data_IF_094794666283
#
_entry.id   IF_094794666283
#
_cell.length_a   1.000
_cell.length_b   1.000
_cell.length_c   1.000
_cell.angle_alpha   90.00
_cell.angle_beta   90.00
_cell.angle_gamma   90.00
#
_symmetry.space_group_name_H-M   'P 1'
#
loop_
_entity.id
_entity.type
_entity.pdbx_description
1 polymer ?
#
# COMPACT_ATOMS: atom_id res chain seq x y z
N UNK A 1 -17.23 22.33 -29.41
CA UNK A 1 -18.40 22.15 -28.27
C UNK A 1 -17.26 20.77 -27.41
N UNK A 2 -16.72 20.91 -26.32
CA UNK A 2 -15.39 20.82 -26.06
C UNK A 2 -16.00 20.33 -24.59
N UNK A 3 -16.07 18.52 -24.64
CA UNK A 3 -16.48 17.46 -23.24
C UNK A 3 -15.67 18.00 -22.10
N UNK A 4 -16.04 18.52 -21.06
CA UNK A 4 -15.31 19.10 -19.87
C UNK A 4 -15.41 17.90 -18.99
N UNK A 5 -14.35 17.28 -18.22
CA UNK A 5 -13.92 16.13 -17.52
C UNK A 5 -14.21 16.43 -16.51
N UNK A 6 -14.74 15.64 -15.46
CA UNK A 6 -15.12 16.43 -14.04
C UNK A 6 -13.79 15.26 -13.37
N UNK A 7 -12.52 15.88 -13.16
CA UNK A 7 -11.45 15.33 -12.54
C UNK A 7 -11.82 15.10 -10.71
N UNK A 8 -12.72 15.97 -10.23
CA UNK A 8 -13.10 15.73 -8.60
C UNK A 8 -13.73 14.45 -8.41
N UNK A 9 -15.04 14.43 -9.51
CA UNK A 9 -15.67 13.03 -9.32
C UNK A 9 -14.97 11.38 -9.71
N UNK A 10 -14.07 11.98 -10.60
CA UNK A 10 -12.68 11.01 -11.23
C UNK A 10 -11.96 10.55 -9.81
N UNK A 11 -11.65 11.34 -9.31
CA UNK A 11 -10.72 11.56 -7.70
C UNK A 11 -11.41 10.76 -6.90
N UNK A 12 -12.43 10.74 -6.69
CA UNK A 12 -13.74 10.49 -5.72
C UNK A 12 -13.78 9.07 -5.81
N UNK A 13 -14.35 8.46 -7.26
CA UNK A 13 -14.12 7.17 -7.72
C UNK A 13 -12.73 6.44 -7.50
N UNK A 14 -11.78 6.67 -8.04
CA UNK A 14 -10.44 6.69 -7.51
C UNK A 14 -10.12 6.08 -6.51
N UNK A 15 -10.14 6.92 -5.77
CA UNK A 15 -10.01 7.05 -4.18
C UNK A 15 -10.62 5.38 -3.76
N UNK A 16 -11.95 5.66 -4.11
CA UNK A 16 -13.03 4.76 -3.39
C UNK A 16 -12.13 3.26 -3.58
N UNK A 17 -11.80 3.11 -4.72
CA UNK A 17 -11.17 1.91 -5.37
C UNK A 17 -9.76 1.04 -4.84
N UNK A 18 -9.11 3.03 -4.69
CA UNK A 18 -7.83 2.29 -3.87
C UNK A 18 -8.12 2.01 -2.38
N UNK A 19 -9.19 3.14 -1.54
CA UNK A 19 -9.27 2.23 -0.20
C UNK A 19 -9.81 1.03 -0.02
N UNK A 20 -11.03 0.50 -0.88
CA UNK A 20 -11.02 -1.05 -0.94
C UNK A 20 -10.56 -1.98 -1.43
N UNK A 21 -9.79 -1.88 -2.37
CA UNK A 21 -9.52 -2.98 -3.20
C UNK A 21 -7.81 -2.78 -2.94
N UNK A 22 -7.57 -1.65 -3.03
CA UNK A 22 -5.80 -1.43 -2.83
C UNK A 22 -5.60 -1.57 -1.79
N UNK A 23 -6.20 -1.44 -0.54
CA UNK A 23 -5.72 -1.62 0.62
C UNK A 23 -5.52 -3.10 1.16
N UNK A 24 -6.49 -3.53 0.57
CA UNK A 24 -7.14 -5.13 0.86
C UNK A 24 -5.74 -5.83 0.38
N UNK A 25 -5.40 -5.42 -1.03
CA UNK A 25 -4.48 -6.86 -1.79
C UNK A 25 -3.21 -6.03 -0.98
N UNK A 26 -2.43 -4.83 -0.28
CA UNK A 26 -1.38 -4.57 0.76
C UNK A 26 -1.48 -5.44 1.67
N UNK A 27 -2.78 -5.35 2.38
CA UNK A 27 -2.79 -5.98 3.57
C UNK A 27 -2.47 -7.33 3.66
N UNK A 28 -2.32 -8.11 2.97
CA UNK A 28 -2.22 -9.40 2.57
C UNK A 28 -0.66 -9.52 2.44
N UNK A 29 0.08 -8.60 1.49
CA UNK A 29 1.47 -8.84 1.70
C UNK A 29 1.63 -8.09 2.75
N UNK A 30 1.46 -7.13 3.56
CA UNK A 30 2.04 -6.75 4.59
C UNK A 30 1.58 -7.66 5.82
N UNK A 31 0.86 -8.56 6.20
CA UNK A 31 0.06 -9.73 6.80
C UNK A 31 1.42 -10.75 7.07
N UNK A 32 1.97 -11.24 5.32
CA UNK A 32 3.19 -11.87 5.47
C UNK A 32 3.79 -11.73 5.52
N UNK A 33 4.32 -10.51 5.47
CA UNK A 33 5.77 -9.82 6.32
C UNK A 33 5.72 -9.72 7.15
N UNK A 34 5.12 -9.42 7.81
CA UNK A 34 4.73 -9.62 9.25
C UNK A 34 4.46 -11.22 9.94
N UNK A 35 4.63 -12.23 9.74
CA UNK A 35 4.64 -13.50 10.13
C UNK A 35 5.79 -13.51 10.12
N UNK A 36 6.82 -13.21 9.36
CA UNK A 36 8.03 -13.47 9.30
C UNK A 36 9.26 -13.04 10.97
N UNK A 37 8.53 -11.53 11.57
CA UNK A 37 9.08 -10.76 12.52
C UNK A 37 8.55 -11.56 13.68
N UNK A 38 9.60 -12.02 14.81
CA UNK A 38 8.86 -12.28 15.86
C UNK A 38 8.71 -11.71 17.04
N UNK A 39 8.04 -10.55 17.05
CA UNK A 39 7.64 -9.24 17.56
C UNK A 39 6.05 -9.11 18.37
N UNK A 40 6.51 -8.83 19.85
CA UNK A 40 5.17 -9.20 20.39
C UNK A 40 4.82 -6.85 20.57
N UNK A 41 5.33 -6.53 19.64
CA UNK A 41 4.83 -4.88 19.46
C UNK A 41 3.98 -5.24 18.18
N UNK A 42 3.27 -3.76 17.86
CA UNK A 42 2.83 -3.15 16.59
C UNK A 42 3.27 -3.45 15.18
N UNK A 43 2.21 -4.16 14.47
CA UNK A 43 2.69 -4.56 13.23
C UNK A 43 4.23 -3.42 12.63
N UNK A 44 5.28 -4.47 12.24
CA UNK A 44 6.23 -4.07 11.43
C UNK A 44 6.38 -3.52 10.29
N UNK A 45 5.50 -3.80 9.33
CA UNK A 45 4.81 -3.95 8.06
C UNK A 45 3.54 -3.11 7.95
N UNK A 46 2.96 -1.94 7.51
CA UNK A 46 1.70 -1.57 7.39
C UNK A 46 1.29 -0.94 5.75
N UNK A 47 0.04 -0.88 5.91
CA UNK A 47 -0.46 -0.24 4.61
C UNK A 47 -0.24 1.50 4.64
N UNK A 48 -0.40 2.25 3.65
CA UNK A 48 -0.18 3.46 3.69
C UNK A 48 -1.38 3.79 1.85
N UNK A 49 -2.51 4.82 2.22
CA UNK A 49 -2.72 5.21 0.98
C UNK A 49 -2.64 6.79 1.17
N UNK A 50 -2.28 7.49 -0.01
CA UNK A 50 -1.97 8.71 -0.25
C UNK A 50 -2.88 9.21 -1.40
N UNK A 51 -3.04 10.64 -1.32
CA UNK A 51 -4.27 11.59 -2.17
C UNK A 51 -4.68 13.05 -1.95
N UNK A 52 -4.91 13.44 -3.07
CA UNK A 52 -5.61 14.86 -3.47
C UNK A 52 -5.28 16.55 -3.24
N UNK A 53 -4.01 16.53 -2.10
CA UNK A 53 -2.84 17.84 -2.77
C UNK A 53 -1.03 17.52 -2.74
N UNK A 54 -0.53 18.42 -2.77
CA UNK A 54 0.09 18.22 -4.21
C UNK A 54 0.50 16.89 -4.47
N UNK A 55 -0.66 16.19 -5.22
CA UNK A 55 0.42 15.04 -6.26
C UNK A 55 0.33 15.88 -7.69
N UNK A 56 1.16 16.04 -8.53
CA UNK A 56 2.41 14.84 -8.81
C UNK A 56 2.46 13.25 -8.98
N UNK A 57 3.01 13.22 -9.95
CA UNK A 57 2.43 12.20 -10.95
C UNK A 57 3.01 10.77 -10.55
N UNK A 58 1.61 10.05 -9.95
CA UNK A 58 1.05 8.99 -9.81
C UNK A 58 -0.23 8.84 -8.84
N UNK A 59 -0.77 10.05 -8.31
CA UNK A 59 -2.24 9.58 -7.95
C UNK A 59 -2.42 8.80 -6.69
N UNK A 60 -3.94 8.83 -6.53
CA UNK A 60 -4.36 7.90 -5.23
C UNK A 60 -3.49 6.31 -5.08
N UNK A 61 -2.99 5.45 -4.86
CA UNK A 61 -2.02 4.71 -4.30
C UNK A 61 -2.32 3.94 -2.89
N UNK A 62 -2.33 2.57 -2.80
CA UNK A 62 -2.01 2.10 -1.65
C UNK A 62 -0.57 1.44 -1.94
N UNK A 63 0.06 1.06 -0.73
CA UNK A 63 1.72 0.65 -0.55
C UNK A 63 1.58 0.04 0.92
N UNK A 64 2.52 -0.62 0.85
CA UNK A 64 3.21 -1.07 2.15
C UNK A 64 4.19 -0.60 2.58
N UNK A 65 4.33 -0.26 3.29
CA UNK A 65 5.83 0.63 4.21
C UNK A 65 6.25 0.08 5.61
N UNK A 66 7.83 0.05 5.90
CA UNK A 66 8.59 -0.23 7.14
C UNK A 66 8.30 0.37 8.08
N UNK A 67 7.54 0.21 8.99
CA UNK A 67 7.07 1.36 10.36
C UNK A 67 8.36 1.37 11.45
N UNK A 68 8.75 0.25 11.27
CA UNK A 68 9.62 0.39 12.80
C UNK A 68 10.89 -0.14 12.28
N UNK A 69 12.04 0.02 13.18
CA UNK A 69 13.30 -0.02 12.81
C UNK A 69 13.55 -1.71 12.18
N UNK A 70 12.97 -2.66 13.13
CA UNK A 70 13.40 -4.20 12.47
C UNK A 70 12.57 -4.36 11.58
N UNK A 71 12.02 -4.05 11.14
CA UNK A 71 11.07 -4.33 9.43
C UNK A 71 11.82 -4.07 8.31
N UNK A 72 12.42 -2.45 8.55
CA UNK A 72 13.41 -1.64 7.78
C UNK A 72 14.66 -3.25 7.28
N UNK A 73 15.14 -3.13 8.50
CA UNK A 73 16.05 -4.14 8.44
C UNK A 73 16.15 -4.88 7.67
N UNK A 74 14.86 -6.21 8.53
CA UNK A 74 14.60 -7.53 7.35
C UNK A 74 14.06 -6.93 6.52
N UNK A 75 13.67 -6.44 5.63
CA UNK A 75 13.16 -6.00 4.59
C UNK A 75 14.66 -5.56 3.74
N UNK A 76 15.57 -5.03 4.31
CA UNK A 76 16.74 -4.31 3.52
C UNK A 76 17.72 -5.69 3.62
N UNK A 77 17.88 -6.39 4.29
CA UNK A 77 18.77 -8.42 4.41
C UNK A 77 18.35 -9.18 3.59
N UNK A 78 16.56 -9.34 3.53
CA UNK A 78 15.94 -10.66 3.08
C UNK A 78 15.02 -10.22 2.16
N UNK A 79 15.15 -8.58 1.47
CA UNK A 79 13.62 -8.53 0.26
C UNK A 79 12.68 -8.70 0.78
N UNK A 80 12.15 -8.51 2.49
CA UNK A 80 10.62 -9.59 2.50
C UNK A 80 9.63 -8.58 1.63
N UNK A 81 9.63 -7.63 1.45
CA UNK A 81 8.54 -6.81 0.64
C UNK A 81 8.40 -7.48 -0.73
N UNK A 82 9.29 -7.59 -1.42
CA UNK A 82 9.49 -7.97 -2.91
C UNK A 82 9.08 -9.58 -2.77
N UNK A 83 9.74 -10.25 -2.03
CA UNK A 83 9.58 -11.93 -1.99
C UNK A 83 8.14 -12.17 -1.37
N UNK A 84 6.93 -11.34 -0.99
CA UNK A 84 6.10 -11.21 -0.79
C UNK A 84 5.14 -10.51 -1.59
N UNK A 85 5.09 -9.73 -2.75
CA UNK A 85 4.76 -9.19 -3.05
C UNK A 85 3.76 -9.63 -4.42
N UNK A 86 4.25 -10.69 -4.31
CA UNK A 86 3.06 -11.60 -5.80
C UNK A 86 1.32 -11.90 -4.85
N UNK A 87 1.38 -11.82 -3.78
CA UNK A 87 0.13 -12.23 -2.75
C UNK A 87 -0.78 -11.00 -2.88
N UNK A 88 -0.21 -9.88 -3.28
CA UNK A 88 -1.13 -8.48 -4.12
C UNK A 88 -1.98 -9.04 -4.63
N UNK A 89 -1.90 -10.25 -5.66
CA UNK A 89 -2.99 -10.92 -6.46
C UNK A 89 -4.06 -11.68 -6.00
N UNK A 90 -3.82 -12.18 -4.77
CA UNK A 90 -4.63 -13.14 -4.00
C UNK A 90 -4.15 -14.60 -4.34
N UNK A 91 -4.14 -15.57 -3.41
CA UNK A 91 -4.28 -17.15 -3.41
C UNK A 91 -4.36 -17.99 -4.86
#
# INVERSE_FOLDING_TARGET
MALKFNKKNWNGIIRQIVDTEGVERMQRVADACNQGLDTDEAPGYRVSTEGDEPLSKNGYRATVITAEAESIVDNAENNTLVKNFHLAGGE
#
